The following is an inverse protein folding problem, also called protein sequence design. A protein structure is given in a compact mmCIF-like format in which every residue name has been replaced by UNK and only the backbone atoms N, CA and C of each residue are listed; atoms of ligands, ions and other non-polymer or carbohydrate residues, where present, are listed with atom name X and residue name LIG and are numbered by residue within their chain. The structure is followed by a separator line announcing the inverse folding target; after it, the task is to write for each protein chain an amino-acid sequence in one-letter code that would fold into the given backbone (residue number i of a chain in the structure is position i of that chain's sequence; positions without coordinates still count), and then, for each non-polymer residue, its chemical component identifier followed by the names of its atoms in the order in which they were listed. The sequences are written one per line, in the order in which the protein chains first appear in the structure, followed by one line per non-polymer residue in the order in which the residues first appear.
data_IF_557096812680
#
_entry.id   IF_557096812680
#
_cell.length_a   1.000
_cell.length_b   1.000
_cell.length_c   1.000
_cell.angle_alpha   90.00
_cell.angle_beta   90.00
_cell.angle_gamma   90.00
#
_symmetry.space_group_name_H-M   'P 1'
#
loop_
_entity.id
_entity.type
_entity.pdbx_description
1 polymer ?
#
# COMPACT_ATOMS: atom_id res chain seq x y z
N UNK A 1 18.76 30.47 -20.81
CA UNK A 1 17.71 29.84 -20.94
C UNK A 1 18.04 28.10 -21.53
N UNK A 2 17.98 27.39 -20.90
CA UNK A 2 18.13 26.05 -21.89
C UNK A 2 16.90 25.05 -21.65
N UNK A 3 15.96 25.09 -22.62
CA UNK A 3 14.79 24.10 -22.41
C UNK A 3 15.09 22.69 -22.10
N UNK A 4 14.61 22.00 -20.88
CA UNK A 4 15.12 20.80 -20.85
C UNK A 4 14.05 20.35 -21.75
N UNK A 5 14.82 19.12 -22.27
CA UNK A 5 14.31 18.53 -22.88
C UNK A 5 13.48 17.14 -22.85
N UNK A 6 11.91 17.30 -22.78
CA UNK A 6 11.12 16.17 -22.09
C UNK A 6 11.06 14.74 -23.20
N UNK A 7 12.29 14.31 -23.39
CA UNK A 7 13.03 13.48 -24.81
C UNK A 7 13.09 11.87 -24.17
N UNK A 8 13.18 10.98 -24.97
CA UNK A 8 13.64 9.99 -24.08
C UNK A 8 15.22 9.83 -23.86
N UNK A 9 15.90 10.68 -24.29
CA UNK A 9 17.16 10.93 -23.54
C UNK A 9 16.93 11.47 -22.20
N UNK A 10 16.06 12.13 -21.51
CA UNK A 10 15.89 12.80 -20.21
C UNK A 10 15.23 11.75 -19.82
N UNK A 11 14.61 10.74 -20.12
CA UNK A 11 14.31 9.41 -19.56
C UNK A 11 15.68 8.68 -19.12
N UNK A 12 16.38 8.54 -20.54
CA UNK A 12 17.57 7.50 -20.20
C UNK A 12 18.53 8.33 -19.29
N UNK A 13 18.49 9.52 -19.15
CA UNK A 13 19.58 10.14 -18.04
C UNK A 13 19.22 10.35 -16.78
N UNK A 14 17.61 10.11 -16.28
CA UNK A 14 16.55 9.57 -14.96
C UNK A 14 17.13 7.92 -14.67
N UNK A 15 17.14 7.60 -15.75
CA UNK A 15 17.44 5.98 -15.80
C UNK A 15 18.76 5.40 -15.18
N UNK A 16 20.12 6.32 -15.59
CA UNK A 16 21.25 6.70 -15.29
C UNK A 16 22.01 7.18 -14.04
N UNK A 17 21.15 8.14 -13.52
CA UNK A 17 21.14 8.47 -12.33
C UNK A 17 20.31 7.69 -11.28
N UNK A 18 18.90 7.26 -11.68
CA UNK A 18 18.79 6.38 -11.01
C UNK A 18 19.70 5.21 -10.54
N UNK A 19 20.43 4.96 -11.09
CA UNK A 19 21.15 3.79 -11.14
C UNK A 19 22.21 4.00 -10.21
N UNK A 20 22.98 5.42 -10.85
CA UNK A 20 24.20 5.89 -9.81
C UNK A 20 23.97 6.33 -8.84
N UNK A 21 23.00 6.76 -8.11
CA UNK A 21 22.10 7.09 -7.23
C UNK A 21 21.95 5.64 -6.58
N UNK A 22 21.63 4.36 -6.98
CA UNK A 22 21.48 3.43 -6.53
C UNK A 22 23.21 3.09 -6.12
N UNK A 23 24.37 2.85 -6.92
CA UNK A 23 25.31 2.20 -6.48
C UNK A 23 26.50 3.49 -5.67
N UNK A 24 25.65 4.74 -5.27
CA UNK A 24 26.30 5.59 -4.33
C UNK A 24 25.47 4.84 -3.10
N UNK A 25 24.21 4.79 -2.84
CA UNK A 25 23.60 4.31 -1.51
C UNK A 25 23.77 2.96 -1.55
N UNK A 26 24.70 2.30 -2.49
CA UNK A 26 25.30 0.94 -2.00
C UNK A 26 26.58 1.05 -1.44
N UNK A 27 27.71 2.33 -2.38
CA UNK A 27 28.85 2.14 -1.50
C UNK A 27 29.10 2.70 0.02
N UNK A 28 27.83 3.85 0.38
CA UNK A 28 27.93 4.01 1.57
C UNK A 28 27.57 2.67 3.12
N UNK A 29 26.92 1.43 2.03
CA UNK A 29 26.16 0.56 2.51
C UNK A 29 27.10 -0.57 2.62
N UNK A 30 28.17 -0.58 1.33
CA UNK A 30 29.17 -1.44 1.44
C UNK A 30 30.37 -1.84 1.91
N UNK A 31 30.06 -1.06 3.72
CA UNK A 31 30.97 -1.65 4.95
C UNK A 31 30.49 -3.06 5.04
N UNK A 32 31.21 -3.93 5.95
CA UNK A 32 30.90 -4.87 6.38
C UNK A 32 29.59 -4.88 7.50
N UNK A 33 28.33 -4.60 7.27
CA UNK A 33 27.15 -4.04 7.85
C UNK A 33 27.01 -5.28 9.22
N UNK A 34 27.03 -4.37 10.29
CA UNK A 34 27.14 -5.54 11.52
C UNK A 34 25.79 -6.82 11.00
N UNK A 35 26.28 -7.77 12.09
CA UNK A 35 25.32 -8.96 11.13
C UNK A 35 23.81 -9.13 12.32
N UNK A 36 23.34 -7.82 13.21
CA UNK A 36 22.33 -7.47 13.72
C UNK A 36 21.09 -6.79 12.67
N UNK A 37 22.31 -5.90 11.62
CA UNK A 37 21.71 -5.34 10.79
C UNK A 37 21.74 -5.66 9.42
N UNK A 38 22.21 -6.70 9.16
CA UNK A 38 22.14 -7.67 7.52
C UNK A 38 20.40 -8.08 7.46
N UNK A 39 19.82 -8.54 8.41
CA UNK A 39 18.35 -9.20 8.10
C UNK A 39 17.68 -8.17 8.14
N UNK A 40 17.45 -6.98 8.18
CA UNK A 40 17.06 -5.35 8.50
C UNK A 40 17.53 -5.32 6.82
N UNK A 41 18.32 -4.83 6.48
CA UNK A 41 18.98 -4.27 5.15
C UNK A 41 18.44 -5.29 4.46
N UNK A 42 18.66 -6.74 4.22
CA UNK A 42 17.51 -7.28 3.14
C UNK A 42 16.25 -7.08 2.97
N UNK A 43 15.53 -6.88 4.12
CA UNK A 43 13.88 -6.75 4.25
C UNK A 43 13.77 -4.97 3.45
N UNK A 44 14.89 -4.30 3.56
CA UNK A 44 14.68 -2.79 3.29
C UNK A 44 15.12 -2.99 1.77
N UNK A 45 15.40 -3.80 0.98
CA UNK A 45 15.78 -3.79 -0.48
C UNK A 45 14.71 -4.14 -1.20
N UNK A 46 13.35 -4.56 -0.63
CA UNK A 46 12.44 -5.31 -1.05
C UNK A 46 10.85 -4.52 -0.37
N UNK A 47 10.74 -3.71 -0.25
CA UNK A 47 9.66 -3.28 0.82
C UNK A 47 7.90 -3.84 0.93
N UNK A 48 7.57 -4.55 -0.28
CA UNK A 48 6.89 -5.28 -0.58
C UNK A 48 6.36 -6.30 0.19
N UNK A 49 8.00 -6.92 0.67
CA UNK A 49 7.48 -8.15 1.64
C UNK A 49 7.18 -7.53 2.92
N UNK A 50 6.93 -6.01 3.42
CA UNK A 50 6.65 -6.12 4.92
C UNK A 50 5.21 -6.02 4.67
N UNK A 51 4.58 -6.02 3.78
CA UNK A 51 2.83 -6.19 3.42
C UNK A 51 2.85 -7.75 3.93
N UNK A 52 3.61 -9.00 3.49
CA UNK A 52 3.80 -10.12 3.83
C UNK A 52 4.18 -10.27 5.51
N UNK A 53 4.95 -9.44 5.94
CA UNK A 53 5.44 -9.76 7.35
C UNK A 53 3.76 -9.33 7.90
N UNK A 54 3.27 -8.44 7.35
CA UNK A 54 2.22 -7.78 8.54
C UNK A 54 1.19 -8.88 8.46
N UNK A 55 0.70 -9.74 7.44
CA UNK A 55 -0.15 -10.77 7.72
C UNK A 55 0.29 -11.60 8.57
N UNK A 56 1.71 -12.21 8.05
CA UNK A 56 2.05 -13.17 8.95
C UNK A 56 1.82 -13.14 10.56
N UNK A 57 2.72 -11.62 10.87
CA UNK A 57 2.57 -11.22 12.06
C UNK A 57 0.90 -11.31 12.56
N UNK A 58 0.15 -10.48 12.10
CA UNK A 58 -1.10 -10.51 12.65
C UNK A 58 -2.09 -11.75 12.61
N UNK A 59 -1.53 -12.82 12.32
CA UNK A 59 -2.07 -14.35 12.25
C UNK A 59 -1.43 -15.08 13.11
N UNK A 60 -0.29 -14.73 13.51
CA UNK A 60 0.53 -15.54 14.61
C UNK A 60 0.90 -15.21 15.84
N UNK A 61 0.95 -13.37 16.24
CA UNK A 61 0.52 -12.79 17.62
C UNK A 61 -0.59 -12.89 17.50
N UNK A 62 -0.91 -13.59 19.17
CA UNK A 62 -2.08 -13.27 20.40
C UNK A 62 -2.28 -11.79 20.38
N UNK A 63 -0.92 -11.52 20.75
CA UNK A 63 -1.03 -9.93 21.39
C UNK A 63 -1.40 -9.12 20.95
N UNK A 64 -1.77 -8.81 19.58
CA UNK A 64 -2.03 -8.46 18.35
C UNK A 64 -3.66 -9.06 17.81
N UNK A 65 -3.49 -9.98 17.36
CA UNK A 65 -5.20 -10.00 16.66
C UNK A 65 -6.35 -10.30 17.53
N UNK A 66 -6.06 -10.68 18.96
CA UNK A 66 -7.10 -10.88 19.83
C UNK A 66 -7.55 -9.49 19.90
N UNK A 67 -7.13 -8.67 20.56
CA UNK A 67 -7.73 -6.86 20.61
C UNK A 67 -7.77 -6.17 19.22
N UNK A 68 -7.41 -6.81 18.22
CA UNK A 68 -7.99 -6.28 16.89
C UNK A 68 -9.33 -6.86 16.83
N UNK A 69 -9.43 -8.43 16.81
CA UNK A 69 -10.44 -9.05 16.61
C UNK A 69 -12.06 -8.65 17.45
N UNK A 70 -11.15 -8.34 19.36
CA UNK A 70 -12.59 -8.12 19.73
C UNK A 70 -13.26 -6.47 19.59
N UNK A 71 -12.10 -5.77 18.77
CA UNK A 71 -12.94 -4.16 18.38
C UNK A 71 -13.58 -4.12 17.20
N UNK A 72 -13.26 -5.35 16.46
CA UNK A 72 -14.14 -5.39 15.68
C UNK A 72 -15.61 -6.62 15.03
N UNK A 73 -15.18 -7.23 16.28
CA UNK A 73 -16.63 -8.42 16.55
C UNK A 73 -17.91 -8.03 16.44
N UNK A 74 -18.40 -6.94 17.17
CA UNK A 74 -19.69 -6.32 17.64
C UNK A 74 -19.87 -6.16 15.73
N UNK A 75 -18.80 -5.10 14.81
CA UNK A 75 -19.20 -4.81 13.55
C UNK A 75 -19.28 -5.61 12.93
N UNK A 76 -18.55 -6.67 12.63
CA UNK A 76 -18.31 -7.94 11.68
C UNK A 76 -19.65 -8.71 11.56
N UNK A 77 -20.30 -9.30 13.23
CA UNK A 77 -21.17 -9.66 13.11
C UNK A 77 -23.01 -9.11 12.74
N UNK A 78 -22.71 -7.70 13.38
CA UNK A 78 -24.00 -7.13 12.77
C UNK A 78 -23.84 -6.85 11.46
N UNK A 79 -22.60 -6.34 10.47
CA UNK A 79 -22.57 -6.44 8.88
C UNK A 79 -22.49 -7.85 8.31
N UNK A 80 -22.23 -8.54 9.06
CA UNK A 80 -22.52 -10.26 8.54
C UNK A 80 -23.65 -10.46 8.31
N UNK A 81 -24.36 -10.09 9.38
CA UNK A 81 -25.99 -10.73 9.60
C UNK A 81 -26.52 -9.96 8.32
N UNK A 82 -26.35 -8.62 8.18
CA UNK A 82 -26.90 -7.65 7.40
C UNK A 82 -26.64 -8.28 5.89
N UNK A 83 -25.26 -8.44 5.89
CA UNK A 83 -25.09 -9.01 4.77
C UNK A 83 -25.54 -9.95 3.86
N UNK A 84 -25.67 -11.35 4.91
CA UNK A 84 -26.44 -12.68 4.76
C UNK A 84 -27.81 -12.33 4.11
N UNK A 85 -28.31 -11.69 5.23
CA UNK A 85 -30.13 -11.18 4.61
C UNK A 85 -30.16 -10.66 3.42
N UNK A 86 -29.46 -9.15 2.68
CA UNK A 86 -29.40 -8.73 1.62
C UNK A 86 -29.00 -9.96 0.22
N UNK A 87 -27.73 -10.55 0.44
CA UNK A 87 -27.32 -12.00 -0.15
C UNK A 87 -28.39 -12.28 -0.10
N UNK A 88 -29.43 -13.28 0.66
CA UNK A 88 -30.84 -13.68 0.12
C UNK A 88 -31.84 -13.33 -0.49
N UNK A 89 -32.25 -12.64 -0.10
CA UNK A 89 -33.09 -11.34 -0.87
C UNK A 89 -33.08 -10.62 -2.47
N UNK A 90 -31.59 -10.20 -2.48
CA UNK A 90 -31.17 -9.87 -3.97
C UNK A 90 -30.89 -11.17 -4.56
N UNK A 91 -30.04 -12.10 -3.96
CA UNK A 91 -29.49 -12.84 -5.27
C UNK A 91 -29.75 -13.55 -6.65
N UNK A 92 -31.23 -14.07 -6.24
CA UNK A 92 -32.29 -14.39 -7.17
C UNK A 92 -32.65 -13.55 -8.20
N UNK A 93 -33.10 -12.32 -7.88
CA UNK A 93 -33.16 -10.79 -8.49
C UNK A 93 -31.92 -10.61 -9.58
N UNK A 94 -30.83 -10.84 -8.95
CA UNK A 94 -29.94 -10.03 -9.73
C UNK A 94 -28.88 -11.14 -10.44
N UNK A 95 -29.54 -12.67 -10.10
CA UNK A 95 -28.86 -13.53 -10.65
C UNK A 95 -29.91 -13.17 -12.44
N UNK A 96 -31.19 -12.85 -12.05
CA UNK A 96 -31.93 -13.00 -13.74
C UNK A 96 -32.19 -11.69 -14.06
N UNK A 97 -31.40 -11.01 -13.38
CA UNK A 97 -31.12 -9.34 -14.54
C UNK A 97 -30.29 -9.47 -14.88
N UNK A 98 -28.89 -10.19 -14.39
CA UNK A 98 -27.69 -10.76 -14.97
C UNK A 98 -27.83 -11.45 -16.16
N UNK A 99 -28.65 -12.40 -15.95
CA UNK A 99 -28.54 -13.49 -17.03
C UNK A 99 -29.45 -12.60 -18.52
N UNK A 100 -30.45 -11.76 -18.15
CA UNK A 100 -31.27 -11.27 -19.37
C UNK A 100 -30.44 -9.91 -19.47
N UNK A 101 -29.59 -9.53 -19.14
CA UNK A 101 -28.39 -8.21 -19.21
C UNK A 101 -27.08 -9.18 -20.49
N UNK A 102 -26.74 -10.03 -20.05
CA UNK A 102 -25.95 -11.03 -21.02
C UNK A 102 -26.58 -11.41 -22.47
N UNK A 103 -27.43 -11.90 -21.67
CA UNK A 103 -28.29 -12.67 -22.90
C UNK A 103 -28.60 -11.76 -24.12
N UNK A 104 -28.73 -10.18 -23.68
CA UNK A 104 -28.79 -9.03 -24.98
C UNK A 104 -27.70 -8.64 -25.32
N UNK A 105 -26.57 -8.61 -24.40
CA UNK A 105 -25.46 -8.44 -25.38
C UNK A 105 -24.44 -9.66 -25.24
N UNK A 106 -23.95 -10.18 -26.15
CA UNK A 106 -23.46 -11.40 -26.25
C UNK A 106 -21.86 -11.04 -27.22
N UNK A 107 -22.03 -10.04 -27.87
CA UNK A 107 -20.77 -9.15 -28.50
C UNK A 107 -19.99 -8.69 -27.53
N UNK A 108 -20.13 -8.52 -25.99
CA UNK A 108 -18.99 -7.37 -25.35
C UNK A 108 -18.82 -8.71 -24.76
N UNK A 109 -18.52 -9.64 -24.21
CA UNK A 109 -18.05 -10.64 -22.98
C UNK A 109 -17.35 -11.40 -23.24
N UNK A 110 -17.67 -12.35 -24.09
CA UNK A 110 -16.35 -13.43 -24.43
C UNK A 110 -16.97 -14.40 -23.31
N UNK A 111 -17.64 -14.46 -22.67
CA UNK A 111 -18.32 -14.90 -20.96
C UNK A 111 -19.60 -15.65 -21.63
N UNK A 112 -19.93 -16.20 -22.69
CA UNK A 112 -20.86 -16.61 -23.12
C UNK A 112 -20.98 -18.32 -23.15
N UNK A 113 -19.25 -18.56 -23.04
CA UNK A 113 -19.19 -19.81 -22.88
C UNK A 113 -19.29 -19.84 -21.31
N UNK A 114 -19.30 -21.36 -20.68
CA UNK A 114 -18.87 -21.63 -19.77
C UNK A 114 -17.46 -21.86 -19.25
N UNK A 115 -16.55 -21.10 -19.94
CA UNK A 115 -15.06 -20.80 -19.46
C UNK A 115 -14.61 -19.59 -19.53
N UNK A 116 -13.96 -19.27 -18.33
CA UNK A 116 -13.44 -18.19 -18.07
C UNK A 116 -11.71 -18.45 -18.08
N UNK A 117 -11.10 -17.68 -19.46
CA UNK A 117 -9.80 -17.55 -19.27
C UNK A 117 -9.48 -18.96 -19.91
N UNK A 118 -10.24 -19.83 -20.65
CA UNK A 118 -10.48 -21.28 -21.12
C UNK A 118 -10.45 -22.11 -19.82
N UNK A 119 -10.35 -21.75 -18.23
CA UNK A 119 -10.84 -22.80 -17.26
C UNK A 119 -12.17 -22.82 -17.20
N UNK A 120 -13.02 -24.08 -17.32
CA UNK A 120 -14.02 -24.13 -16.93
C UNK A 120 -14.37 -23.76 -15.45
N UNK A 121 -15.60 -22.79 -15.22
CA UNK A 121 -16.16 -22.80 -14.03
C UNK A 121 -16.83 -23.70 -13.07
N UNK A 122 -17.11 -23.46 -12.26
CA UNK A 122 -17.72 -24.57 -10.94
C UNK A 122 -18.98 -24.31 -11.37
N UNK A 123 -19.14 -23.16 -11.52
CA UNK A 123 -20.78 -22.77 -11.74
C UNK A 123 -20.93 -22.20 -12.88
N UNK A 124 -22.18 -21.68 -13.39
CA UNK A 124 -22.91 -21.22 -14.76
C UNK A 124 -21.95 -19.31 -14.59
N UNK A 125 -21.75 -18.98 -15.80
CA UNK A 125 -21.03 -17.48 -15.43
C UNK A 125 -22.20 -16.44 -15.00
N UNK A 126 -23.47 -16.84 -15.06
CA UNK A 126 -24.38 -15.92 -14.13
C UNK A 126 -24.61 -15.35 -12.83
N UNK A 127 -24.33 -17.19 -12.36
CA UNK A 127 -24.05 -17.39 -11.42
C UNK A 127 -22.46 -16.96 -10.76
N UNK A 128 -21.58 -17.35 -11.47
CA UNK A 128 -20.57 -16.72 -10.74
C UNK A 128 -20.49 -14.68 -10.71
N UNK A 129 -21.16 -14.21 -11.54
CA UNK A 129 -21.27 -12.79 -11.98
C UNK A 129 -22.12 -12.26 -10.90
N UNK A 130 -23.14 -13.03 -10.29
CA UNK A 130 -23.86 -12.47 -9.36
C UNK A 130 -23.20 -12.33 -7.86
N UNK A 131 -22.52 -13.79 -7.24
CA UNK A 131 -21.82 -14.04 -6.37
C UNK A 131 -20.52 -12.95 -6.08
N UNK A 132 -19.84 -12.50 -7.82
CA UNK A 132 -18.92 -11.44 -7.55
C UNK A 132 -19.67 -9.80 -7.11
N UNK A 133 -20.83 -9.98 -7.86
CA UNK A 133 -21.46 -8.44 -7.59
C UNK A 133 -22.09 -8.22 -6.46
N UNK A 134 -22.43 -9.59 -5.02
CA UNK A 134 -22.96 -9.55 -3.85
C UNK A 134 -21.56 -9.60 -3.02
N UNK A 135 -20.97 -10.18 -3.33
CA UNK A 135 -19.42 -10.02 -2.28
C UNK A 135 -19.11 -8.38 -2.18
N UNK A 136 -19.03 -7.71 -3.47
CA UNK A 136 -18.66 -6.36 -3.57
C UNK A 136 -19.59 -5.91 -2.31
N UNK A 137 -21.05 -6.14 -3.04
CA UNK A 137 -22.20 -5.18 -1.63
C UNK A 137 -22.11 -5.51 -0.67
N UNK A 138 -21.84 -6.78 -0.19
CA UNK A 138 -21.56 -7.28 1.34
C UNK A 138 -20.21 -6.44 1.98
N UNK A 139 -19.14 -6.38 0.76
CA UNK A 139 -18.18 -5.58 1.54
C UNK A 139 -18.59 -3.90 1.79
N UNK A 140 -19.37 -3.49 1.20
CA UNK A 140 -20.17 -2.22 1.45
C UNK A 140 -20.65 -2.41 2.75
N UNK A 141 -21.38 -3.48 2.81
CA UNK A 141 -22.43 -3.29 4.04
C UNK A 141 -21.26 -3.28 5.45
N UNK A 142 -19.90 -3.99 5.28
CA UNK A 142 -19.13 -4.67 6.19
C UNK A 142 -18.03 -3.81 6.68
N UNK A 143 -18.30 -2.74 5.64
CA UNK A 143 -17.21 -1.64 5.62
C UNK A 143 -18.25 0.01 6.41
N UNK A 144 -19.15 -0.23 6.03
CA UNK A 144 -20.12 0.63 6.80
C UNK A 144 -20.07 0.08 8.30
N UNK A 145 -20.89 -1.00 8.93
CA UNK A 145 -20.78 -1.46 10.37
C UNK A 145 -19.09 -1.52 10.82
N UNK A 146 -18.14 -1.70 9.78
CA UNK A 146 -17.03 -1.72 10.35
C UNK A 146 -15.97 -0.24 10.48
N UNK A 147 -16.67 0.61 10.01
CA UNK A 147 -15.69 2.06 9.66
C UNK A 147 -15.40 2.87 10.78
N UNK A 148 -16.12 3.00 11.99
CA UNK A 148 -15.55 3.65 13.09
C UNK A 148 -14.64 2.48 13.80
N UNK A 149 -15.11 1.49 14.37
CA UNK A 149 -13.69 0.36 14.66
C UNK A 149 -12.90 -0.19 14.28
N UNK A 150 -12.76 -0.07 12.23
CA UNK A 150 -11.23 -0.70 12.18
C UNK A 150 -10.35 0.46 11.97
N UNK A 151 -11.04 1.53 12.13
CA UNK A 151 -10.06 2.89 12.53
C UNK A 151 -9.18 2.20 13.77
N UNK A 152 -9.70 2.36 14.57
CA UNK A 152 -9.44 2.13 16.52
C UNK A 152 -8.97 0.79 15.83
N UNK A 153 -9.28 -0.57 15.49
CA UNK A 153 -8.34 -1.38 15.32
C UNK A 153 -7.01 -1.28 14.91
N UNK A 154 -6.72 -0.66 13.51
CA UNK A 154 -5.33 -0.10 12.99
C UNK A 154 -4.54 0.41 13.86
N UNK A 155 -5.37 1.58 14.39
CA UNK A 155 -4.32 1.92 15.71
C UNK A 155 -4.01 1.16 16.85
N UNK A 156 -4.66 0.49 17.32
CA UNK A 156 -4.10 -0.59 18.52
C UNK A 156 -2.83 -1.38 17.84
N UNK A 157 -3.45 -2.12 16.55
CA UNK A 157 -2.51 -2.94 15.71
C UNK A 157 -1.48 -2.46 15.79
N UNK A 158 -1.13 -0.77 15.09
CA UNK A 158 -0.02 -0.40 15.06
C UNK A 158 0.79 -0.27 16.42
N UNK A 159 0.32 0.07 17.40
CA UNK A 159 0.53 0.49 18.54
C UNK A 159 1.56 -0.60 19.47
N UNK A 160 0.82 -1.77 19.48
CA UNK A 160 0.91 -3.07 19.65
C UNK A 160 2.63 -3.67 19.09
N UNK A 161 2.15 -3.49 17.74
CA UNK A 161 3.52 -3.96 16.70
C UNK A 161 4.77 -3.37 17.44
N UNK A 162 4.14 -2.06 17.56
CA UNK A 162 5.55 -1.15 18.24
C UNK A 162 6.20 -1.73 19.62
N UNK A 163 4.98 -1.06 20.51
CA UNK A 163 5.08 -1.79 21.76
C UNK A 163 5.71 -3.00 22.12
N UNK A 164 5.69 -4.14 21.37
CA UNK A 164 5.51 -5.59 21.36
C UNK A 164 7.42 -5.62 20.58
N UNK A 165 8.24 -4.53 20.41
CA UNK A 165 9.52 -4.34 20.20
C UNK A 165 10.57 -3.94 21.66
N UNK A 166 9.81 -3.48 22.63
CA UNK A 166 10.79 -3.37 23.82
C UNK A 166 11.36 -1.67 23.59
N UNK A 167 11.01 -1.12 22.59
CA UNK A 167 11.80 0.14 22.39
C UNK A 167 11.25 1.23 22.70
N UNK A 168 11.62 2.22 23.88
CA UNK A 168 11.29 3.58 24.71
C UNK A 168 11.22 4.68 23.39
N UNK A 169 11.11 5.51 23.72
CA UNK A 169 10.27 6.73 22.95
C UNK A 169 11.67 7.21 22.05
N UNK A 170 12.96 7.11 22.97
CA UNK A 170 14.35 7.26 22.70
C UNK A 170 14.42 6.89 21.72
N UNK A 171 14.35 5.34 21.08
CA UNK A 171 14.36 4.77 19.82
C UNK A 171 14.03 5.44 18.65
N UNK A 172 13.49 6.76 18.72
CA UNK A 172 12.64 7.45 17.51
C UNK A 172 13.66 9.05 17.75
N UNK A 173 15.09 8.32 16.86
CA UNK A 173 15.73 9.59 16.94
C UNK A 173 15.34 10.75 16.18
N UNK A 174 15.88 12.24 15.71
CA UNK A 174 15.45 12.67 14.88
C UNK A 174 16.29 12.30 13.56
N UNK A 175 15.43 13.04 11.91
CA UNK A 175 15.48 12.38 11.06
C UNK A 175 17.18 13.20 10.89
N UNK A 176 18.37 11.89 10.62
CA UNK A 176 19.18 12.48 10.02
C UNK A 176 19.38 12.16 8.23
N UNK A 177 19.71 13.04 7.60
CA UNK A 177 19.88 12.55 6.14
C UNK A 177 20.88 11.34 5.32
N UNK A 178 20.44 10.78 4.88
CA UNK A 178 20.99 9.85 4.31
C UNK A 178 22.18 10.04 3.25
N UNK A 179 21.55 11.10 2.31
CA UNK A 179 22.64 11.55 1.22
C UNK A 179 23.85 12.81 1.12
N UNK A 180 24.43 12.40 0.84
CA UNK A 180 25.48 13.85 0.45
C UNK A 180 24.85 15.12 -0.40
N UNK A 181 24.13 14.42 -0.83
CA UNK A 181 23.38 15.63 -1.91
C UNK A 181 21.77 15.15 -2.08
N UNK A 182 20.70 15.85 -1.19
CA UNK A 182 19.55 15.54 -0.96
C UNK A 182 18.79 16.15 -1.98
N UNK A 183 17.76 15.06 -2.82
CA UNK A 183 16.91 15.45 -3.77
C UNK A 183 16.33 16.82 -3.38
N UNK A 184 16.14 17.92 -4.37
CA UNK A 184 15.39 19.04 -3.70
C UNK A 184 14.05 18.63 -3.46
N UNK A 185 13.26 19.12 -2.53
CA UNK A 185 12.17 18.53 -2.08
C UNK A 185 11.13 19.19 -2.85
N UNK A 186 10.60 18.58 -3.41
CA UNK A 186 9.74 18.79 -4.80
C UNK A 186 8.51 18.89 -3.55
N UNK A 187 7.98 19.96 -2.94
CA UNK A 187 7.06 20.42 -2.55
C UNK A 187 6.28 20.07 -3.79
N UNK A 188 5.11 18.69 -3.56
CA UNK A 188 4.30 18.82 -4.23
C UNK A 188 3.29 19.77 -4.46
N UNK A 189 3.59 20.60 -4.52
CA UNK A 189 2.97 22.22 -4.69
C UNK A 189 2.04 21.84 -5.86
N UNK A 190 0.82 21.23 -5.60
CA UNK A 190 -0.01 20.76 -6.76
C UNK A 190 -1.01 19.67 -6.63
N UNK A 191 -1.72 20.24 -5.25
CA UNK A 191 -3.07 20.02 -4.74
C UNK A 191 -4.33 20.13 -5.67
N UNK A 192 -4.57 21.80 -6.40
CA UNK A 192 -5.39 22.52 -6.53
C UNK A 192 -5.11 22.58 -8.51
N UNK A 193 -3.97 22.76 -8.69
CA UNK A 193 -3.77 22.85 -10.12
C UNK A 193 -3.70 21.36 -10.86
N UNK A 194 -3.28 19.81 -10.13
CA UNK A 194 -2.82 18.96 -10.23
C UNK A 194 -4.46 18.15 -10.24
N UNK A 195 -5.64 18.65 -8.74
CA UNK A 195 -6.56 17.91 -9.18
C UNK A 195 -7.59 18.19 -9.96
N UNK A 196 -7.52 19.58 -10.88
CA UNK A 196 -8.06 19.69 -12.22
C UNK A 196 -7.59 19.25 -13.48
N UNK A 197 -6.19 19.39 -13.39
CA UNK A 197 -5.56 18.31 -14.07
C UNK A 197 -5.07 16.48 -14.48
N UNK A 198 -5.60 16.31 -13.12
CA UNK A 198 -6.19 14.88 -12.66
C UNK A 198 -7.55 14.42 -12.93
N UNK A 199 -8.15 15.44 -12.66
CA UNK A 199 -9.60 15.15 -13.05
C UNK A 199 -9.85 14.74 -14.36
N UNK A 200 -9.33 15.85 -15.00
CA UNK A 200 -9.30 15.16 -16.89
C UNK A 200 -8.71 14.18 -16.79
N UNK A 201 -7.50 14.11 -16.74
CA UNK A 201 -6.29 12.73 -16.35
C UNK A 201 -7.58 11.48 -16.05
N UNK A 202 -7.96 11.77 -15.33
CA UNK A 202 -8.86 10.56 -14.34
C UNK A 202 -10.22 10.29 -15.32
N UNK A 203 -10.94 11.49 -15.92
CA UNK A 203 -12.00 10.90 -16.79
C UNK A 203 -11.22 10.28 -18.40
N UNK A 204 -10.29 10.56 -18.69
CA UNK A 204 -9.17 10.12 -19.88
C UNK A 204 -9.03 9.12 -19.65
N UNK A 205 -8.69 8.55 -18.34
CA UNK A 205 -8.12 6.87 -17.58
C UNK A 205 -9.35 6.44 -17.79
N UNK A 206 -10.46 6.71 -16.79
CA UNK A 206 -11.79 6.31 -16.90
C UNK A 206 -12.22 5.70 -17.87
N UNK A 207 -12.18 6.92 -18.99
CA UNK A 207 -12.45 6.40 -20.52
C UNK A 207 -11.44 5.48 -21.23
N UNK A 208 -10.63 5.44 -20.80
CA UNK A 208 -9.19 4.40 -21.84
C UNK A 208 -9.40 3.30 -21.10
N UNK A 209 -10.07 3.24 -20.12
CA UNK A 209 -9.52 2.07 -18.95
C UNK A 209 -11.18 1.16 -19.08
N UNK A 210 -12.21 1.99 -19.70
CA UNK A 210 -13.35 1.42 -19.48
C UNK A 210 -13.85 -0.05 -20.19
N UNK A 211 -12.86 -0.57 -21.57
CA UNK A 211 -12.30 -1.74 -21.65
C UNK A 211 -11.95 -2.33 -20.83
N UNK A 212 -10.68 -2.08 -20.10
CA UNK A 212 -10.13 -2.80 -18.94
C UNK A 212 -11.34 -3.24 -17.47
N UNK A 213 -12.17 -2.09 -17.15
CA UNK A 213 -12.97 -2.42 -16.05
C UNK A 213 -13.73 -3.50 -16.56
N UNK A 214 -14.15 -4.39 -17.58
CA UNK A 214 -14.22 -5.56 -17.14
C UNK A 214 -13.59 -6.23 -17.05
N UNK A 215 -12.64 -6.24 -16.59
CA UNK A 215 -11.98 -7.37 -15.62
C UNK A 215 -11.87 -7.09 -14.59
N UNK A 216 -12.68 -7.42 -13.30
CA UNK A 216 -12.80 -7.58 -11.91
C UNK A 216 -10.97 -7.21 -11.49
N UNK A 217 -10.08 -7.94 -12.09
CA UNK A 217 -8.87 -7.89 -11.19
C UNK A 217 -7.81 -6.43 -11.93
N UNK A 218 -7.98 -5.93 -13.19
CA UNK A 218 -7.32 -5.14 -13.67
C UNK A 218 -7.75 -3.76 -13.09
N UNK A 219 -8.94 -3.20 -12.15
CA UNK A 219 -9.33 -2.65 -12.10
C UNK A 219 -8.78 -2.02 -10.60
N UNK A 220 -8.86 -3.26 -9.91
CA UNK A 220 -7.96 -3.22 -8.46
C UNK A 220 -6.21 -3.22 -8.93
N UNK A 221 -5.50 -3.47 -9.87
CA UNK A 221 -3.99 -3.67 -9.87
C UNK A 221 -4.21 -1.89 -10.44
N UNK A 222 -4.46 -1.36 -11.30
CA UNK A 222 -4.94 -0.03 -11.48
C UNK A 222 -4.95 0.86 -10.30
N UNK A 223 -6.15 0.30 -9.60
CA UNK A 223 -6.29 1.87 -8.69
C UNK A 223 -5.06 1.53 -7.73
N UNK A 224 -4.58 0.32 -7.64
CA UNK A 224 -3.33 0.26 -6.52
C UNK A 224 -1.99 1.38 -7.24
N UNK A 225 -2.32 1.18 -8.33
CA UNK A 225 -1.02 1.86 -8.98
C UNK A 225 -1.14 3.35 -8.61
N UNK A 226 -1.88 3.69 -8.70
CA UNK A 226 -2.12 5.10 -8.47
C UNK A 226 -2.37 5.39 -7.24
N UNK A 227 -2.99 4.66 -6.17
CA UNK A 227 -3.03 4.94 -4.74
C UNK A 227 -1.81 5.16 -4.12
N UNK A 228 -0.81 3.86 -5.01
CA UNK A 228 0.28 3.27 -4.10
C UNK A 228 1.24 4.47 -3.62
N UNK A 229 1.97 5.45 -3.85
CA UNK A 229 1.83 6.24 -3.18
C UNK A 229 2.12 7.26 -1.87
N UNK A 230 0.51 7.45 -1.93
CA UNK A 230 -0.37 8.25 -1.07
C UNK A 230 -0.64 7.17 0.02
N UNK A 231 -0.75 5.56 -0.22
CA UNK A 231 -1.11 4.88 0.94
C UNK A 231 0.25 4.70 1.44
N UNK A 232 0.84 4.72 1.26
CA UNK A 232 2.34 4.28 2.07
C UNK A 232 2.85 5.51 2.74
N UNK A 233 2.54 6.67 2.26
CA UNK A 233 2.44 8.36 2.99
C UNK A 233 1.46 8.03 4.49
N UNK A 234 0.24 7.49 3.95
CA UNK A 234 -0.84 7.15 5.27
C UNK A 234 -0.16 6.03 5.95
N UNK A 235 0.20 5.01 5.86
CA UNK A 235 0.62 4.20 6.35
C UNK A 235 2.12 4.32 7.55
N UNK A 236 2.90 5.23 6.76
CA UNK A 236 3.85 5.45 7.77
C UNK A 236 3.87 7.11 7.98
N UNK A 237 2.70 7.73 8.16
CA UNK A 237 2.43 8.81 9.10
C UNK A 237 2.82 8.89 10.38
N UNK A 238 2.15 7.78 11.10
CA UNK A 238 2.66 7.56 12.44
C UNK A 238 4.57 7.57 12.41
N UNK A 239 5.24 7.28 11.58
CA UNK A 239 6.83 7.13 12.01
C UNK A 239 7.41 8.43 11.72
N UNK A 240 6.49 9.28 10.35
CA UNK A 240 7.40 10.09 10.54
C UNK A 240 6.57 11.53 12.02
N UNK A 241 5.61 11.21 12.32
CA UNK A 241 4.88 12.12 13.83
C UNK A 241 5.86 11.40 14.93
N UNK A 242 6.62 10.23 14.66
CA UNK A 242 7.59 9.75 15.70
C UNK A 242 8.71 10.58 15.98
N UNK A 243 9.73 10.98 15.01
CA UNK A 243 10.64 11.25 14.63
C UNK A 243 10.63 13.10 14.93
N UNK A 244 8.56 13.18 14.73
CA UNK A 244 8.71 14.91 14.70
C UNK A 244 9.31 15.47 13.55
N UNK A 245 9.05 15.02 12.41
CA UNK A 245 9.86 15.24 10.82
C UNK A 245 8.73 16.53 10.35
N UNK A 246 9.40 17.75 10.18
CA UNK A 246 8.94 18.60 9.44
C UNK A 246 8.35 18.15 7.72
N UNK A 247 6.97 18.83 7.52
CA UNK A 247 7.12 18.38 6.44
C UNK A 247 7.53 18.67 5.10
N UNK A 248 8.72 19.34 5.15
CA UNK A 248 9.52 19.26 4.11
C UNK A 248 10.80 17.88 4.15
N UNK A 249 11.25 17.84 5.49
CA UNK A 249 12.11 16.78 5.80
C UNK A 249 11.31 15.48 5.28
N UNK A 250 9.81 15.34 5.84
CA UNK A 250 9.06 13.91 4.56
C UNK A 250 8.86 14.14 3.67
N UNK A 251 9.07 15.10 2.91
CA UNK A 251 8.83 15.13 1.28
C UNK A 251 10.53 14.95 0.78
N UNK A 252 11.37 15.18 0.86
CA UNK A 252 12.76 14.70 0.98
C UNK A 252 13.15 13.16 1.41
N UNK A 253 12.56 12.81 2.43
CA UNK A 253 12.66 11.10 2.90
C UNK A 253 11.88 10.62 2.19
N UNK A 254 11.05 11.24 1.87
CA UNK A 254 9.85 10.09 0.68
C UNK A 254 10.15 10.21 -0.93
N UNK A 255 11.08 11.06 -1.50
CA UNK A 255 11.39 11.47 -2.45
C UNK A 255 12.66 10.66 -2.65
N UNK A 256 13.83 10.27 -1.43
CA UNK A 256 14.70 9.26 -1.53
C UNK A 256 14.62 7.92 -1.89
N UNK A 257 13.43 7.54 -0.63
CA UNK A 257 12.89 6.19 -0.65
C UNK A 257 11.69 6.28 -1.74
N UNK A 258 11.66 7.07 -3.05
CA UNK A 258 10.55 6.67 -3.82
C UNK A 258 10.06 5.77 -4.16
N UNK A 259 10.85 4.67 -5.04
CA UNK A 259 10.57 3.91 -4.67
C UNK A 259 10.01 2.20 -4.45
N UNK A 260 10.67 2.67 -3.04
CA UNK A 260 10.12 1.66 -1.33
C UNK A 260 8.95 2.10 -1.15
N UNK A 261 8.41 3.36 -1.27
CA UNK A 261 6.88 3.51 -0.88
C UNK A 261 5.97 3.51 -1.86
N UNK A 262 6.30 3.98 -3.34
CA UNK A 262 5.59 3.30 -4.14
C UNK A 262 5.54 1.96 -4.54
N UNK A 263 5.98 0.79 -4.70
CA UNK A 263 6.18 -0.35 -4.75
C UNK A 263 5.25 -1.23 -2.86
N UNK A 264 6.07 -0.95 -1.64
CA UNK A 264 5.11 -0.66 -0.79
C UNK A 264 3.66 -0.84 -0.98
N UNK A 265 3.15 0.79 -0.87
CA UNK A 265 2.21 1.18 -0.94
C UNK A 265 1.58 0.70 -2.08
N UNK A 266 2.07 0.41 -2.91
CA UNK A 266 1.27 -0.25 -4.44
C UNK A 266 0.75 -1.42 -3.92
N UNK A 267 1.83 -2.48 -3.23
CA UNK A 267 1.20 -3.82 -2.98
C UNK A 267 -0.55 -3.97 -1.49
N UNK A 268 0.41 -2.51 -0.82
CA UNK A 268 -0.41 -2.26 0.22
C UNK A 268 -2.16 -2.36 -0.65
N UNK A 269 -1.94 -1.34 -1.31
CA UNK A 269 -3.41 -0.85 -2.06
C UNK A 269 -3.78 -2.04 -2.75
N UNK A 270 -3.10 -2.75 -3.30
CA UNK A 270 -3.30 -4.25 -3.80
C UNK A 270 -4.40 -5.17 -3.02
N UNK A 271 -3.59 -5.39 -1.69
CA UNK A 271 -3.94 -6.08 -0.93
C UNK A 271 -5.29 -5.86 -0.69
N UNK A 272 -5.57 -4.63 -0.16
CA UNK A 272 -6.72 -3.49 0.29
C UNK A 272 -8.07 -3.84 -0.64
N UNK A 273 -7.33 -4.03 -1.87
CA UNK A 273 -9.10 -3.79 -3.39
C UNK A 273 -9.18 -4.92 -3.09
N UNK A 274 -9.14 -6.31 -2.11
CA UNK A 274 -10.07 -7.47 -2.21
C UNK A 274 -11.13 -7.29 -1.93
N UNK A 275 -12.11 -7.87 -2.35
CA UNK A 275 -13.94 -7.90 -1.79
C UNK A 275 -13.60 -8.69 -0.29
N UNK A 276 -14.13 -8.49 0.59
CA UNK A 276 -14.46 -9.11 2.29
C UNK A 276 -12.56 -8.78 3.06
N UNK A 277 -11.86 -9.82 2.27
CA UNK A 277 -10.89 -9.93 2.85
C UNK A 277 -9.82 -8.79 2.81
N UNK A 278 -9.45 -7.45 2.14
CA UNK A 278 -9.38 -6.73 1.66
C UNK A 278 -9.30 -5.37 3.21
N UNK A 279 -10.40 -5.88 3.88
CA UNK A 279 -10.92 -5.42 4.94
C UNK A 279 -9.71 -5.64 6.37
N UNK A 280 -9.32 -6.85 6.29
CA UNK A 280 -7.96 -7.54 7.16
C UNK A 280 -6.79 -7.38 6.46
N UNK A 281 -6.45 -7.06 5.59
CA UNK A 281 -5.49 -6.00 5.14
C UNK A 281 -4.74 -4.93 5.70
N UNK A 282 -6.67 -3.98 5.50
CA UNK A 282 -6.17 -2.71 5.72
C UNK A 282 -5.48 -2.55 7.85
N UNK A 283 -5.92 -3.51 8.10
CA UNK A 283 -5.08 -4.12 9.53
C UNK A 283 -3.51 -4.53 9.39
N UNK A 284 -3.48 -5.41 8.62
CA UNK A 284 -1.98 -6.04 8.53
C UNK A 284 -1.27 -5.28 7.80
N UNK A 285 -1.82 -4.70 6.95
CA UNK A 285 -0.70 -3.37 6.31
C UNK A 285 0.03 -2.59 7.49
N UNK A 286 -1.05 -2.20 8.33
CA UNK A 286 -0.32 -1.19 9.43
C UNK A 286 0.73 -1.71 10.20
N UNK A 287 0.31 -3.46 10.89
CA UNK A 287 1.31 -4.31 10.94
C UNK A 287 2.57 -4.02 10.27
N UNK A 288 2.83 -4.00 8.97
CA UNK A 288 3.56 -4.66 7.89
C UNK A 288 4.74 -3.12 8.07
N UNK A 289 3.86 -2.21 7.83
CA UNK A 289 4.34 -0.54 7.86
C UNK A 289 4.98 0.30 9.44
N UNK A 290 4.09 -0.67 10.51
CA UNK A 290 4.78 0.08 11.50
C UNK A 290 6.63 -0.71 11.69
N UNK A 291 6.51 -2.30 11.30
CA UNK A 291 7.63 -3.72 10.93
C UNK A 291 8.80 -2.79 10.41
N UNK A 292 8.21 -2.01 9.39
CA UNK A 292 9.40 -1.64 7.97
C UNK A 292 9.72 -0.11 8.94
N UNK A 293 9.23 0.97 9.83
CA UNK A 293 9.23 1.69 10.06
C UNK A 293 10.58 1.61 11.07
N UNK A 294 10.18 0.02 12.09
CA UNK A 294 11.04 -0.37 12.67
C UNK A 294 12.68 -0.57 11.63
N UNK A 295 12.73 -1.16 11.23
CA UNK A 295 14.12 -1.30 10.28
C UNK A 295 14.48 -0.22 9.67
N UNK A 296 13.44 0.66 9.04
CA UNK A 296 14.37 2.12 8.76
C UNK A 296 14.75 3.11 9.16
N UNK A 297 14.25 2.77 11.13
CA UNK A 297 15.18 3.44 12.25
C UNK A 297 16.43 3.08 12.40
N UNK A 298 16.43 1.52 12.02
CA UNK A 298 18.05 1.17 12.48
C UNK A 298 18.56 1.46 11.27
N UNK A 299 18.42 1.39 10.10
CA UNK A 299 19.04 2.21 9.22
C UNK A 299 19.95 3.75 9.54
N UNK A 300 18.76 4.55 10.31
CA UNK A 300 18.73 5.88 10.41
C UNK A 300 19.86 6.15 11.45
N UNK A 301 19.89 5.18 12.44
CA UNK A 301 21.00 4.95 13.78
C UNK A 301 22.16 4.85 13.00
N UNK A 302 22.03 3.43 12.52
CA UNK A 302 23.62 3.22 11.68
C UNK A 302 24.13 4.03 10.52
N UNK A 303 23.71 5.39 10.11
CA UNK A 303 23.85 5.99 9.27
C UNK A 303 24.10 7.61 10.37
N UNK A 304 23.63 7.55 10.93
CA UNK A 304 24.31 8.94 12.04
C UNK A 304 25.24 8.21 12.73
N UNK A 305 25.47 6.78 13.20
CA UNK A 305 26.94 6.40 13.76
C UNK A 305 27.76 7.05 12.66
N UNK A 306 27.77 6.53 11.96
CA UNK A 306 28.81 6.49 10.40
C UNK A 306 29.36 8.17 10.14
N UNK A 307 27.79 8.73 10.26
CA UNK A 307 28.69 10.51 10.45
C UNK A 307 29.46 10.61 11.24
N UNK A 308 28.62 10.30 12.78
CA UNK A 308 29.88 11.16 13.77
C UNK A 308 30.77 10.67 13.62
N UNK A 309 31.56 9.06 13.42
CA UNK A 309 32.64 8.80 13.43
C UNK A 309 33.51 9.28 12.15
N UNK A 310 32.72 10.01 11.36
CA UNK A 310 33.29 10.77 10.45
C UNK A 310 33.54 12.17 10.29
N UNK A 311 33.09 12.50 10.76
CA UNK A 311 32.83 13.72 12.09
C UNK A 311 34.29 13.58 12.40
N UNK A 312 34.32 13.07 13.49
CA UNK A 312 35.75 12.62 14.36
C UNK A 312 36.86 12.53 13.65
N UNK A 313 37.07 11.50 12.58
CA UNK A 313 38.34 11.05 12.20
C UNK A 313 38.67 12.00 10.97
N UNK A 314 38.26 13.60 11.06
CA UNK A 314 38.73 14.52 10.72
C UNK A 314 38.86 16.03 11.28
N UNK A 315 38.70 15.55 12.82
CA UNK A 315 39.51 16.41 13.52
C UNK A 315 40.80 16.25 13.93
N UNK A 316 40.76 14.73 13.85
CA UNK A 316 42.19 14.33 14.23
C UNK A 316 43.01 14.39 12.86
#
# INVERSE_FOLDING_TARGET
MSAMADGPEAQNELFKSNRSLAEKNSSLLRGDLPDHLKRSSHRLQFPPSYALVGVYRLCTDQNLYVPVWQKCQHGTVRGAAVGIAWAFFTFGIQKKFIEIFLANSPKVTGLATDTIFGYPVPFNVHTYAAVLLVGQQITYILRFFLSRNIRIARDRAWNQTVASRGKGEDFWQPYTEEWDQPPKAVHSAMWYEQAFSNWFLFMFKKALLLPFNFYPLVGILISAWFKGMGTARILHRRYFEAKKMTPDEVAIFMEEHKWDYRTFGFTAALLEGFPIIGLVFTISNRVGAAMWAFDLEKRQHYVAEKKKDSVTAKKD
#
